data_IF_959786551802
#
_entry.id   IF_959786551802
#
_cell.length_a   1.000
_cell.length_b   1.000
_cell.length_c   1.000
_cell.angle_alpha   90.00
_cell.angle_beta   90.00
_cell.angle_gamma   90.00
#
_symmetry.space_group_name_H-M   'P 1'
#
loop_
_entity.id
_entity.type
_entity.pdbx_description
1 polymer ?
#
# COMPACT_ATOMS: atom_id res chain seq x y z
N UNK A 1 44.41 41.12 30.80
CA UNK A 1 42.80 41.99 29.67
C UNK A 1 42.48 40.90 29.47
N UNK A 2 41.52 39.84 29.65
CA UNK A 2 41.12 38.57 28.97
C UNK A 2 39.88 38.44 29.28
N UNK A 3 38.72 39.87 28.87
CA UNK A 3 37.52 39.73 29.41
C UNK A 3 36.60 39.96 28.00
N UNK A 4 36.61 39.61 26.69
CA UNK A 4 35.94 39.91 25.38
C UNK A 4 35.82 38.81 24.72
N UNK A 5 35.96 37.14 25.19
CA UNK A 5 35.84 36.62 24.03
C UNK A 5 34.82 35.11 24.55
N UNK A 6 33.58 35.66 25.58
CA UNK A 6 32.64 35.11 25.81
C UNK A 6 31.17 34.98 25.52
N UNK A 7 31.39 36.31 24.63
CA UNK A 7 30.00 36.60 23.93
C UNK A 7 29.57 36.30 22.88
N UNK A 8 30.44 35.64 22.17
CA UNK A 8 30.50 35.49 20.56
C UNK A 8 30.00 34.35 20.28
N UNK A 9 30.14 32.93 21.17
CA UNK A 9 30.04 31.82 21.07
C UNK A 9 28.35 31.44 21.42
N UNK A 10 27.48 32.48 22.27
CA UNK A 10 26.10 32.15 22.37
C UNK A 10 25.15 32.44 21.65
N UNK A 11 25.43 33.14 19.98
CA UNK A 11 24.52 33.83 19.16
C UNK A 11 24.16 32.74 18.22
N UNK A 12 24.91 31.77 18.26
CA UNK A 12 24.84 30.24 17.49
C UNK A 12 23.50 29.18 17.55
N UNK A 13 22.66 29.38 18.59
CA UNK A 13 22.42 28.51 19.18
C UNK A 13 20.13 29.00 18.68
N UNK A 14 20.16 29.89 18.65
CA UNK A 14 18.63 30.23 17.79
C UNK A 14 18.33 30.55 16.42
N UNK A 15 18.75 29.68 15.96
CA UNK A 15 17.52 29.39 14.81
C UNK A 15 17.24 27.94 14.59
N UNK A 16 16.45 27.93 16.13
CA UNK A 16 15.24 26.24 15.26
C UNK A 16 14.46 27.04 14.66
N UNK A 17 14.50 26.70 13.55
CA UNK A 17 13.05 26.81 12.53
C UNK A 17 12.35 26.28 13.07
N UNK A 18 10.77 26.83 13.51
CA UNK A 18 9.84 26.07 14.07
C UNK A 18 9.85 25.04 12.92
N UNK A 19 10.03 23.78 12.89
CA UNK A 19 9.86 22.74 11.92
C UNK A 19 8.45 22.28 12.88
N UNK A 20 6.86 23.26 12.06
CA UNK A 20 5.84 22.69 12.49
C UNK A 20 5.72 21.54 11.98
N UNK A 21 5.32 20.98 12.94
CA UNK A 21 5.73 18.94 12.34
C UNK A 21 3.69 18.81 11.87
N UNK A 22 3.32 19.85 11.36
CA UNK A 22 1.74 19.90 10.82
C UNK A 22 2.08 20.57 9.26
N UNK A 23 3.57 20.71 8.88
CA UNK A 23 3.56 21.18 7.63
C UNK A 23 3.11 19.89 6.48
N UNK A 24 3.20 18.87 7.21
CA UNK A 24 2.75 17.47 6.19
C UNK A 24 1.70 17.14 7.02
N UNK A 25 0.96 17.88 7.50
CA UNK A 25 -0.78 16.92 7.96
C UNK A 25 -1.29 17.19 6.74
N UNK A 26 -1.32 15.63 6.26
CA UNK A 26 -2.48 15.04 5.16
C UNK A 26 -3.75 16.64 5.39
N UNK A 27 -3.17 17.64 4.58
CA UNK A 27 -5.08 18.19 3.97
C UNK A 27 -6.17 17.09 4.48
N UNK A 28 -6.78 17.06 5.77
CA UNK A 28 -8.32 16.53 5.53
C UNK A 28 -9.37 17.33 4.30
N UNK A 29 -8.41 17.21 2.80
CA UNK A 29 -9.21 17.51 1.65
C UNK A 29 -10.07 15.70 1.37
N UNK A 30 -10.69 15.81 1.93
CA UNK A 30 -12.06 14.61 0.68
C UNK A 30 -11.27 13.29 0.83
N UNK A 31 -11.07 12.29 1.61
CA UNK A 31 -10.95 10.70 1.06
C UNK A 31 -10.72 10.63 -0.55
N UNK A 32 -9.31 10.40 -1.21
CA UNK A 32 -9.24 10.18 -1.90
C UNK A 32 -9.54 8.37 -2.84
N UNK A 33 -10.68 8.67 -3.05
CA UNK A 33 -11.23 7.18 -3.13
C UNK A 33 -10.62 6.62 -4.44
N UNK A 34 -9.96 7.37 -4.71
CA UNK A 34 -9.15 6.06 -6.48
C UNK A 34 -7.75 5.42 -5.45
N UNK A 35 -7.45 6.24 -4.60
CA UNK A 35 -5.92 5.64 -3.98
C UNK A 35 -6.52 4.65 -3.23
N UNK A 36 -7.51 4.71 -2.86
CA UNK A 36 -8.42 3.80 -1.52
C UNK A 36 -8.40 2.85 -2.53
N UNK A 37 -8.95 3.12 -3.44
CA UNK A 37 -9.30 1.36 -4.63
C UNK A 37 -8.02 0.40 -5.05
N UNK A 38 -6.89 1.49 -5.46
CA UNK A 38 -5.79 1.35 -5.63
C UNK A 38 -5.08 0.45 -4.70
N UNK A 39 -4.62 1.08 -3.93
CA UNK A 39 -3.89 0.32 -2.49
C UNK A 39 -5.05 -0.63 -2.13
N UNK A 40 -6.46 -0.98 -1.68
CA UNK A 40 -7.20 -1.86 -2.01
C UNK A 40 -6.66 -3.47 -2.73
N UNK A 41 -6.71 -3.05 -3.72
CA UNK A 41 -6.61 -4.06 -4.90
C UNK A 41 -5.21 -4.28 -4.71
N UNK A 42 -3.63 -4.25 -4.79
CA UNK A 42 -2.52 -4.00 -4.31
C UNK A 42 -2.26 -4.50 -2.93
N UNK A 43 -2.69 -4.51 -2.17
CA UNK A 43 -2.89 -5.39 -0.73
C UNK A 43 -3.32 -6.36 -0.92
N UNK A 44 -4.36 -6.74 -2.06
CA UNK A 44 -4.93 -8.12 -1.81
C UNK A 44 -6.23 -7.97 -1.37
N UNK A 45 -6.75 -6.98 -0.82
CA UNK A 45 -8.29 -7.06 -0.12
C UNK A 45 -9.38 -7.23 -1.57
N UNK A 46 -10.42 -8.04 -0.96
CA UNK A 46 -11.24 -8.10 -1.78
C UNK A 46 -12.25 -6.85 -2.06
N UNK A 47 -13.04 -6.32 -3.37
CA UNK A 47 -13.44 -5.24 -3.24
C UNK A 47 -14.51 -5.29 -2.74
N UNK A 48 -14.99 -3.69 -1.97
CA UNK A 48 -15.94 -3.17 -1.19
C UNK A 48 -17.15 -3.51 -2.00
N UNK A 49 -18.13 -3.79 -1.40
CA UNK A 49 -19.48 -3.43 -1.30
C UNK A 49 -20.08 -2.51 -1.61
N UNK A 50 -21.00 -2.34 -2.42
CA UNK A 50 -21.80 -1.18 -2.61
C UNK A 50 -22.25 -0.09 -0.83
N UNK A 51 -22.69 -1.00 -0.32
CA UNK A 51 -22.92 -0.53 1.07
C UNK A 51 -22.11 0.38 2.03
N UNK A 52 -20.87 -0.16 1.46
CA UNK A 52 -19.71 0.95 1.65
C UNK A 52 -19.85 2.51 1.25
N UNK A 53 -20.08 2.62 0.31
CA UNK A 53 -20.46 3.65 -0.61
C UNK A 53 -22.05 4.18 -0.28
N UNK A 54 -22.60 4.06 0.79
CA UNK A 54 -23.78 4.48 1.42
C UNK A 54 -23.63 6.31 1.77
N UNK A 55 -22.22 6.48 2.13
CA UNK A 55 -22.22 7.98 2.35
C UNK A 55 -21.77 8.85 1.47
N UNK A 56 -22.51 9.77 1.58
CA UNK A 56 -22.26 10.90 0.38
C UNK A 56 -20.98 11.63 0.34
N UNK A 57 -20.60 11.31 0.48
CA UNK A 57 -18.51 11.61 0.44
C UNK A 57 -17.84 10.32 -0.37
N UNK A 58 -18.42 9.21 -0.38
CA UNK A 58 -18.20 8.18 -1.11
C UNK A 58 -18.08 8.08 -2.47
N UNK A 59 -17.04 7.82 -3.56
CA UNK A 59 -17.59 7.74 -4.67
C UNK A 59 -16.82 6.25 -4.98
N UNK A 60 -18.34 5.64 -5.31
CA UNK A 60 -17.56 4.26 -5.60
C UNK A 60 -17.35 4.50 -7.40
N UNK A 61 -17.56 5.14 -8.46
CA UNK A 61 -17.08 5.32 -9.80
C UNK A 61 -15.55 5.57 -9.65
N UNK A 62 -15.12 6.26 -8.69
CA UNK A 62 -13.36 6.85 -8.69
C UNK A 62 -12.81 5.53 -7.89
N UNK A 63 -14.03 4.95 -6.62
CA UNK A 63 -12.83 3.52 -6.25
C UNK A 63 -12.75 2.76 -7.25
N UNK A 64 -13.82 1.96 -7.91
CA UNK A 64 -13.89 1.41 -9.11
C UNK A 64 -12.76 1.30 -9.50
N UNK A 65 -12.55 2.66 -10.50
CA UNK A 65 -11.28 2.85 -11.66
C UNK A 65 -9.71 2.62 -10.73
N UNK A 66 -9.91 3.21 -9.63
CA UNK A 66 -8.62 3.01 -8.66
C UNK A 66 -8.33 1.33 -8.57
N UNK A 67 -9.44 0.80 -8.08
CA UNK A 67 -9.32 -1.02 -7.80
C UNK A 67 -8.68 -1.36 -9.12
N UNK A 68 -9.52 -1.59 -10.47
CA UNK A 68 -9.17 -1.68 -11.36
C UNK A 68 -7.45 -1.75 -12.01
N UNK A 69 -7.20 -0.61 -11.58
CA UNK A 69 -5.70 -0.11 -11.77
C UNK A 69 -4.53 -0.82 -10.91
N UNK A 70 -4.84 -0.82 -9.51
CA UNK A 70 -4.42 -1.96 -8.55
C UNK A 70 -4.21 -3.57 -8.62
N UNK A 71 -5.47 -3.94 -9.76
CA UNK A 71 -5.45 -5.32 -10.18
C UNK A 71 -4.47 -5.42 -11.57
N UNK A 72 -4.50 -4.55 -12.44
CA UNK A 72 -3.42 -4.82 -13.08
C UNK A 72 -1.85 -4.82 -12.78
N UNK A 73 -1.87 -4.27 -11.63
CA UNK A 73 -0.48 -4.36 -10.89
C UNK A 73 -0.15 -5.62 -10.24
N UNK A 74 -0.73 -6.03 -9.40
CA UNK A 74 -1.09 -7.10 -8.88
C UNK A 74 -0.94 -8.34 -9.11
N UNK A 75 -2.14 -8.30 -9.83
CA UNK A 75 -2.69 -9.99 -10.70
C UNK A 75 -1.84 -10.10 -11.68
N UNK A 76 -0.66 -10.31 -11.53
CA UNK A 76 0.49 -10.69 -12.91
C UNK A 76 0.90 -12.24 -11.82
N UNK A 77 1.05 -12.70 -13.45
CA UNK A 77 1.54 -14.14 -12.98
C UNK A 77 2.44 -14.19 -12.32
N UNK A 78 3.75 -13.73 -12.11
CA UNK A 78 5.22 -13.78 -11.72
C UNK A 78 4.79 -13.17 -9.84
N UNK A 79 4.14 -12.49 -9.66
CA UNK A 79 3.83 -11.79 -8.14
C UNK A 79 3.21 -12.18 -7.78
N UNK A 80 2.00 -13.41 -8.40
CA UNK A 80 0.93 -14.66 -7.81
C UNK A 80 1.98 -15.50 -7.25
N UNK A 81 2.81 -16.25 -8.30
CA UNK A 81 3.66 -17.12 -8.04
C UNK A 81 4.78 -17.41 -7.00
N UNK A 82 5.19 -15.58 -6.69
CA UNK A 82 5.91 -15.68 -5.84
C UNK A 82 5.53 -15.01 -4.26
N UNK A 83 4.21 -14.92 -4.53
CA UNK A 83 3.61 -14.92 -3.28
C UNK A 83 3.17 -16.22 -2.53
N UNK A 84 3.04 -17.31 -3.72
CA UNK A 84 2.92 -18.65 -2.95
C UNK A 84 3.83 -19.34 -2.51
N UNK A 85 5.40 -18.33 -3.39
CA UNK A 85 5.93 -19.43 -2.73
C UNK A 85 6.90 -18.91 -1.66
N UNK A 86 6.21 -17.80 -1.11
CA UNK A 86 6.43 -17.09 0.21
C UNK A 86 5.63 -17.57 1.36
N UNK A 87 4.51 -18.67 1.14
CA UNK A 87 3.75 -19.10 1.76
C UNK A 87 2.35 -18.29 2.05
N UNK A 88 2.10 -17.49 1.53
CA UNK A 88 1.19 -16.44 1.30
C UNK A 88 -0.14 -16.50 0.40
N UNK A 89 -1.07 -15.99 1.34
CA UNK A 89 -2.51 -16.06 0.12
C UNK A 89 -2.95 -16.04 -0.92
N UNK A 90 -3.78 -16.61 -1.79
CA UNK A 90 -4.03 -15.96 -3.05
C UNK A 90 -4.58 -14.69 -2.63
N UNK A 91 -4.01 -13.32 -3.67
CA UNK A 91 -4.94 -11.94 -3.24
C UNK A 91 -6.16 -11.91 -3.73
N UNK A 92 -7.23 -11.95 -3.33
CA UNK A 92 -9.06 -11.71 -2.86
C UNK A 92 -8.91 -11.16 -4.23
N UNK A 93 -8.53 -9.83 -4.30
CA UNK A 93 -8.41 -8.47 -5.43
C UNK A 93 -8.21 -9.47 -6.91
N UNK A 94 -7.70 -11.01 -7.01
CA UNK A 94 -7.26 -11.40 -8.67
C UNK A 94 -8.30 -12.70 -8.28
N UNK A 95 -9.46 -12.82 -7.59
CA UNK A 95 -10.60 -14.04 -7.46
C UNK A 95 -11.36 -13.75 -9.11
N UNK A 96 -11.65 -11.93 -9.64
CA UNK A 96 -12.67 -11.93 -10.50
C UNK A 96 -12.35 -11.18 -11.98
N UNK A 97 -10.28 -11.54 -12.31
CA UNK A 97 -9.79 -10.64 -13.30
C UNK A 97 -10.02 -11.81 -14.14
N UNK A 98 -9.86 -11.41 -15.37
CA UNK A 98 -10.13 -12.13 -16.42
C UNK A 98 -9.73 -13.74 -16.77
N UNK A 99 -8.04 -13.45 -16.01
CA UNK A 99 -7.20 -14.62 -16.36
C UNK A 99 -7.08 -15.16 -14.71
N UNK A 100 -7.79 -15.35 -13.69
CA UNK A 100 -7.83 -15.55 -12.75
C UNK A 100 -7.19 -17.08 -12.15
N UNK A 101 -7.91 -18.01 -13.41
CA UNK A 101 -7.50 -19.51 -13.13
C UNK A 101 -6.21 -19.26 -13.46
N UNK A 102 -5.30 -18.82 -14.77
CA UNK A 102 -4.06 -18.85 -14.78
C UNK A 102 -3.44 -18.56 -13.52
N UNK A 103 -3.57 -17.55 -12.84
CA UNK A 103 -3.16 -16.71 -11.79
C UNK A 103 -3.41 -17.63 -10.40
N UNK A 104 -4.48 -18.20 -10.52
CA UNK A 104 -4.64 -19.40 -9.41
C UNK A 104 -3.31 -20.88 -9.59
N UNK A 105 -3.30 -21.06 -10.53
CA UNK A 105 -2.10 -22.09 -11.12
C UNK A 105 -0.98 -21.69 -10.81
N UNK A 106 -0.73 -20.60 -11.16
CA UNK A 106 0.88 -19.62 -10.75
C UNK A 106 1.05 -19.64 -8.88
N UNK A 107 0.17 -19.35 -8.62
CA UNK A 107 0.29 -19.66 -7.13
C UNK A 107 0.12 -20.88 -6.33
N UNK A 108 -0.56 -21.70 -6.95
CA UNK A 108 -0.72 -22.98 -6.65
C UNK A 108 0.54 -24.02 -6.59
N UNK A 109 1.46 -23.51 -7.69
CA UNK A 109 2.39 -24.14 -8.01
C UNK A 109 3.63 -23.70 -7.23
N UNK A 110 3.66 -22.32 -6.77
CA UNK A 110 4.72 -21.59 -5.71
C UNK A 110 4.39 -22.20 -4.60
N UNK A 111 3.36 -22.48 -3.98
CA UNK A 111 2.81 -22.77 -2.67
C UNK A 111 3.24 -24.29 -2.37
N UNK A 112 3.05 -25.08 -3.66
CA UNK A 112 3.53 -26.77 -3.59
C UNK A 112 5.12 -26.40 -3.50
N UNK A 113 5.93 -25.76 -4.11
CA UNK A 113 7.26 -25.65 -3.99
C UNK A 113 7.77 -24.98 -2.93
N UNK A 114 6.90 -24.17 -2.18
CA UNK A 114 7.49 -23.93 -1.06
C UNK A 114 6.97 -25.18 0.27
N UNK A 115 5.83 -25.39 0.20
CA UNK A 115 5.62 -26.74 0.76
C UNK A 115 6.47 -27.79 0.77
N UNK A 116 6.85 -28.08 -0.39
CA UNK A 116 8.19 -29.27 -0.64
C UNK A 116 9.37 -28.97 -0.10
N UNK A 117 9.82 -27.58 -0.47
CA UNK A 117 11.11 -26.56 1.03
C UNK A 117 11.05 -27.08 1.81
N UNK A 118 9.86 -26.79 2.35
CA UNK A 118 9.17 -26.95 4.23
C UNK A 118 10.04 -28.52 4.31
N UNK A 119 9.63 -29.39 3.98
CA UNK A 119 9.31 -30.67 4.67
C UNK A 119 10.65 -31.21 4.21
N UNK A 120 11.68 -30.79 3.69
CA UNK A 120 13.14 -31.33 3.22
C UNK A 120 13.99 -30.79 4.18
N UNK A 121 13.61 -29.76 4.78
CA UNK A 121 13.92 -29.03 5.99
C UNK A 121 13.78 -29.74 7.42
#
# INVERSE_FOLDING_TARGET
MMKKFIGSLLALVVSGCQIDPYTHAPNLTSTDWYDVGMEDAISGIAIKDRDTFSDSQADRGVYLKGYAEGQKKTCQIDFTYARGLSGKSFPASCNNVENANQLHEAWQKGADENASTMRLN
#
